data_IF_519279549224
#
_entry.id   IF_519279549224
#
_cell.length_a   1.000
_cell.length_b   1.000
_cell.length_c   1.000
_cell.angle_alpha   90.00
_cell.angle_beta   90.00
_cell.angle_gamma   90.00
#
_symmetry.space_group_name_H-M   'P 1'
#
loop_
_entity.id
_entity.type
_entity.pdbx_description
1 polymer ?
#
# COMPACT_ATOMS: atom_id res chain seq x y z
N UNK A 1 26.86 -29.12 -37.09
CA UNK A 1 26.29 -27.62 -36.51
C UNK A 1 27.08 -26.21 -37.04
N UNK A 2 26.22 -25.84 -37.53
CA UNK A 2 26.49 -24.42 -38.68
C UNK A 2 26.61 -23.46 -37.22
N UNK A 3 27.88 -22.21 -37.70
CA UNK A 3 27.90 -21.03 -37.17
C UNK A 3 26.71 -20.01 -36.97
N UNK A 4 26.07 -20.09 -37.37
CA UNK A 4 24.71 -19.50 -37.66
C UNK A 4 23.72 -20.37 -36.34
N UNK A 5 23.39 -21.70 -36.26
CA UNK A 5 22.80 -22.35 -35.06
C UNK A 5 23.14 -21.92 -34.12
N UNK A 6 24.53 -21.73 -34.01
CA UNK A 6 25.32 -22.02 -32.59
C UNK A 6 24.81 -19.87 -32.03
N UNK A 7 24.63 -19.10 -33.00
CA UNK A 7 24.27 -17.84 -32.52
C UNK A 7 23.13 -17.46 -32.48
N UNK A 8 22.53 -18.64 -32.95
CA UNK A 8 20.88 -18.65 -33.06
C UNK A 8 20.60 -19.36 -31.34
N UNK A 9 21.33 -19.94 -31.22
CA UNK A 9 21.27 -20.66 -29.57
C UNK A 9 21.54 -19.82 -28.87
N UNK A 10 22.58 -19.19 -28.79
CA UNK A 10 23.14 -18.11 -27.82
C UNK A 10 22.51 -17.01 -27.79
N UNK A 11 21.87 -16.68 -29.05
CA UNK A 11 20.84 -15.18 -28.78
C UNK A 11 19.13 -15.67 -28.25
N UNK A 12 18.67 -16.94 -28.28
CA UNK A 12 17.58 -17.64 -27.22
C UNK A 12 17.83 -17.79 -25.89
N UNK A 13 19.40 -18.17 -25.39
CA UNK A 13 19.47 -18.38 -24.18
C UNK A 13 19.57 -16.80 -23.36
N UNK A 14 19.54 -15.78 -23.94
CA UNK A 14 20.14 -14.87 -23.77
C UNK A 14 18.54 -13.84 -23.32
N UNK A 15 17.90 -14.10 -24.32
CA UNK A 15 16.27 -13.68 -24.27
C UNK A 15 15.51 -14.64 -23.25
N UNK A 16 15.64 -15.64 -23.13
CA UNK A 16 15.18 -16.62 -22.41
C UNK A 16 15.82 -16.28 -20.67
N UNK A 17 17.22 -16.45 -20.34
CA UNK A 17 17.51 -15.81 -19.47
C UNK A 17 17.28 -14.35 -18.61
N UNK A 18 17.02 -13.44 -19.69
CA UNK A 18 16.86 -11.98 -19.27
C UNK A 18 14.89 -11.96 -19.00
N UNK A 19 14.55 -12.50 -19.85
CA UNK A 19 12.83 -12.96 -19.21
C UNK A 19 12.43 -13.63 -18.22
N UNK A 20 13.48 -14.85 -17.72
CA UNK A 20 13.25 -15.18 -16.66
C UNK A 20 13.79 -14.68 -15.26
N UNK A 21 14.74 -13.47 -15.20
CA UNK A 21 15.43 -12.57 -14.36
C UNK A 21 13.82 -11.35 -14.06
N UNK A 22 13.61 -11.28 -15.33
CA UNK A 22 12.81 -10.81 -14.89
C UNK A 22 11.33 -10.70 -14.33
N UNK A 23 10.86 -11.79 -14.84
CA UNK A 23 9.91 -12.36 -14.05
C UNK A 23 9.54 -12.55 -12.73
N UNK A 24 11.00 -13.43 -12.46
CA UNK A 24 11.02 -13.28 -11.26
C UNK A 24 11.47 -12.28 -9.92
N UNK A 25 12.30 -11.40 -10.98
CA UNK A 25 12.25 -9.96 -9.83
C UNK A 25 10.44 -9.28 -10.00
N UNK A 26 9.41 -9.10 -10.71
CA UNK A 26 8.48 -9.11 -10.67
C UNK A 26 7.68 -9.93 -9.73
N UNK A 27 7.52 -11.12 -9.63
CA UNK A 27 7.27 -11.93 -8.61
C UNK A 27 7.38 -11.51 -7.25
N UNK A 28 8.60 -11.39 -7.09
CA UNK A 28 9.15 -10.91 -5.94
C UNK A 28 8.69 -9.48 -5.42
N UNK A 29 8.43 -8.85 -6.47
CA UNK A 29 7.96 -7.55 -5.57
C UNK A 29 6.86 -8.01 -5.35
N UNK A 30 5.52 -8.18 -6.38
CA UNK A 30 4.21 -8.98 -6.24
C UNK A 30 4.25 -9.32 -4.98
N UNK A 31 4.64 -10.52 -4.47
CA UNK A 31 4.87 -11.50 -3.43
C UNK A 31 4.91 -10.12 -2.00
N UNK A 32 5.84 -9.09 -2.49
CA UNK A 32 6.45 -8.22 -1.13
C UNK A 32 5.17 -7.47 -0.72
N UNK A 33 4.43 -6.63 -2.13
CA UNK A 33 3.63 -5.79 -2.70
C UNK A 33 2.30 -6.89 -1.61
N UNK A 34 1.95 -7.98 -1.57
CA UNK A 34 0.88 -8.71 -1.51
C UNK A 34 0.67 -8.76 -0.08
N UNK A 35 2.12 -8.55 0.72
CA UNK A 35 2.93 -9.13 2.03
C UNK A 35 2.10 -8.13 2.91
N UNK A 36 2.82 -6.59 2.32
CA UNK A 36 2.37 -5.37 3.58
C UNK A 36 1.02 -4.95 3.05
N UNK A 37 0.35 -5.39 2.17
CA UNK A 37 -0.94 -5.28 1.93
C UNK A 37 -2.03 -5.83 2.58
N UNK A 38 -1.57 -7.02 2.57
CA UNK A 38 -2.21 -7.46 4.05
C UNK A 38 -1.93 -7.29 5.29
N UNK A 39 -0.87 -7.00 5.62
CA UNK A 39 -0.77 -6.57 7.38
C UNK A 39 -1.73 -4.89 7.24
N UNK A 40 -1.32 -4.35 6.55
CA UNK A 40 -2.01 -2.94 6.68
C UNK A 40 -4.02 -3.30 6.74
N UNK A 41 -4.13 -3.91 5.55
CA UNK A 41 -5.27 -4.34 5.75
C UNK A 41 -6.20 -4.40 7.00
N UNK A 42 -5.09 -5.68 7.34
CA UNK A 42 -5.62 -6.38 8.80
C UNK A 42 -5.74 -5.29 9.92
N UNK A 43 -4.34 -4.46 10.00
CA UNK A 43 -4.63 -3.55 11.12
C UNK A 43 -5.32 -2.20 10.59
N UNK A 44 -5.52 -1.74 9.73
CA UNK A 44 -7.03 -0.88 9.14
C UNK A 44 -8.42 -1.26 9.66
N UNK A 45 -8.52 -2.75 9.10
CA UNK A 45 -9.79 -3.19 9.33
C UNK A 45 -10.05 -3.78 10.71
N UNK A 46 -9.01 -3.85 11.65
CA UNK A 46 -8.67 -3.70 13.40
C UNK A 46 -9.44 -2.63 13.90
N UNK A 47 -8.20 -1.48 13.46
CA UNK A 47 -8.50 -0.03 14.15
C UNK A 47 -10.31 0.39 13.87
N UNK A 48 -10.40 -0.04 12.90
CA UNK A 48 -12.06 0.34 12.59
C UNK A 48 -12.65 -0.13 13.02
N UNK A 49 -12.85 -1.87 13.20
CA UNK A 49 -13.99 -2.34 13.98
C UNK A 49 -13.34 -1.95 15.04
N UNK A 50 -12.23 -1.82 16.26
CA UNK A 50 -12.50 -1.55 17.64
C UNK A 50 -13.25 -0.16 17.66
N UNK A 51 -13.08 0.43 16.79
CA UNK A 51 -13.56 1.92 16.60
C UNK A 51 -15.21 1.85 16.76
N UNK A 52 -15.88 0.80 16.16
CA UNK A 52 -17.64 0.44 15.68
C UNK A 52 -17.75 1.25 14.67
N UNK A 53 -16.84 1.49 13.54
CA UNK A 53 -16.88 2.52 12.56
C UNK A 53 -17.06 1.15 10.92
N UNK A 54 -16.32 0.21 11.06
CA UNK A 54 -16.39 -0.90 9.78
C UNK A 54 -16.54 -2.35 10.64
N UNK A 55 -17.82 -2.91 11.52
CA UNK A 55 -18.05 -3.70 12.04
C UNK A 55 -19.04 -4.36 10.78
N UNK A 56 -18.37 -5.75 10.30
CA UNK A 56 -18.73 -6.66 9.38
C UNK A 56 -18.22 -6.01 7.42
N UNK A 57 -17.60 -4.81 7.61
CA UNK A 57 -17.31 -4.46 6.29
C UNK A 57 -16.19 -4.84 6.32
N UNK A 58 -15.71 -5.87 5.05
CA UNK A 58 -14.09 -6.04 4.74
C UNK A 58 -13.52 -5.03 4.26
N UNK A 59 -13.00 -4.26 5.01
CA UNK A 59 -12.33 -3.26 4.26
C UNK A 59 -10.45 -3.05 3.49
N UNK A 60 -10.68 -2.80 2.33
CA UNK A 60 -9.53 -3.20 1.64
C UNK A 60 -9.18 -1.85 0.81
N UNK A 61 -7.53 -1.62 1.05
CA UNK A 61 -6.84 -0.45 0.30
C UNK A 61 -6.33 -0.79 -0.90
N UNK A 62 -5.99 0.74 -1.36
CA UNK A 62 -5.25 0.19 -2.94
C UNK A 62 -3.83 0.94 -2.51
N UNK A 63 -3.05 -0.10 -3.11
CA UNK A 63 -1.23 0.15 -2.51
C UNK A 63 -1.28 1.83 -3.45
N UNK A 64 -0.50 3.16 -3.01
CA UNK A 64 0.12 4.24 -3.88
C UNK A 64 1.67 3.91 -4.11
N UNK A 65 1.54 3.14 -5.13
CA UNK A 65 3.21 2.79 -5.55
C UNK A 65 4.04 4.09 -5.54
N UNK A 66 4.67 5.30 -6.00
CA UNK A 66 5.49 6.23 -5.44
C UNK A 66 5.11 7.69 -4.97
N UNK A 67 5.22 8.50 -4.07
CA UNK A 67 5.15 9.46 -3.48
C UNK A 67 6.47 10.37 -3.27
N UNK A 68 6.87 10.87 -4.54
CA UNK A 68 7.76 11.85 -3.88
C UNK A 68 9.22 10.80 -4.73
N UNK A 69 9.26 10.21 -5.57
CA UNK A 69 10.10 9.47 -6.33
C UNK A 69 10.71 8.37 -5.03
N UNK A 70 9.63 8.11 -3.82
CA UNK A 70 9.97 7.34 -2.85
C UNK A 70 9.33 5.88 -2.69
N UNK A 71 9.55 4.73 -2.69
CA UNK A 71 8.38 3.55 -2.59
C UNK A 71 8.28 3.42 -1.31
N UNK A 72 7.16 3.75 -1.06
CA UNK A 72 6.22 4.29 0.31
C UNK A 72 5.47 2.77 0.35
N UNK A 73 5.10 2.37 1.28
CA UNK A 73 4.35 1.29 1.67
C UNK A 73 2.89 1.95 2.29
N UNK A 74 2.31 2.95 1.34
CA UNK A 74 1.03 3.56 1.48
C UNK A 74 0.09 3.12 1.20
N UNK A 75 -1.04 2.87 1.81
CA UNK A 75 -2.42 2.26 1.12
C UNK A 75 -3.17 3.56 1.30
N UNK A 76 -4.47 3.59 0.27
CA UNK A 76 -5.40 4.60 0.62
C UNK A 76 -6.69 3.33 0.28
N UNK A 77 -7.59 3.71 1.48
CA UNK A 77 -9.22 3.20 1.74
C UNK A 77 -9.94 4.58 1.56
N UNK A 78 -11.27 3.98 1.28
CA UNK A 78 -12.61 4.45 1.31
C UNK A 78 -13.37 3.95 1.98
N UNK A 79 -14.33 4.40 2.63
CA UNK A 79 -15.26 4.23 3.42
C UNK A 79 -16.73 4.97 2.89
N UNK A 80 -18.12 4.25 2.65
CA UNK A 80 -19.36 5.03 2.65
C UNK A 80 -19.36 6.28 3.37
N UNK A 81 -19.62 7.63 3.47
CA UNK A 81 -20.37 8.40 4.27
C UNK A 81 -21.52 8.08 4.91
N UNK A 82 -22.05 7.29 3.57
CA UNK A 82 -23.60 6.77 4.28
C UNK A 82 -23.81 6.23 5.53
N UNK A 83 -22.61 5.55 5.83
CA UNK A 83 -22.52 4.81 7.45
C UNK A 83 -22.46 6.14 8.55
N UNK A 84 -22.42 7.16 8.42
CA UNK A 84 -21.96 7.80 9.60
C UNK A 84 -21.14 8.48 9.53
N UNK A 85 -19.70 7.65 9.62
CA UNK A 85 -18.67 7.33 9.73
C UNK A 85 -18.14 9.10 9.28
N UNK A 86 -17.40 9.78 10.05
CA UNK A 86 -16.68 11.21 9.91
C UNK A 86 -15.16 10.70 10.63
N UNK A 87 -14.27 11.95 9.36
CA UNK A 87 -12.89 12.08 8.85
C UNK A 87 -12.48 11.91 11.08
N UNK A 88 -13.45 12.94 12.02
CA UNK A 88 -12.77 12.56 13.17
C UNK A 88 -12.90 11.21 14.15
N UNK A 89 -14.00 10.80 13.66
CA UNK A 89 -13.96 9.49 14.20
C UNK A 89 -12.58 8.26 13.28
N UNK A 90 -12.22 8.99 12.50
CA UNK A 90 -11.40 7.72 11.54
C UNK A 90 -9.91 8.38 12.30
N UNK A 91 -9.81 9.76 12.49
CA UNK A 91 -8.63 10.34 13.26
C UNK A 91 -8.64 9.70 14.89
N UNK A 92 -9.97 9.70 15.13
CA UNK A 92 -9.55 9.18 16.69
C UNK A 92 -9.57 7.39 16.46
N UNK A 93 -9.63 6.65 15.51
CA UNK A 93 -9.83 5.15 15.17
C UNK A 93 -7.81 4.97 15.31
N UNK A 94 -7.69 5.88 14.96
CA UNK A 94 -5.79 5.84 14.51
C UNK A 94 -4.55 6.37 15.71
N UNK A 95 -5.53 6.96 16.66
CA UNK A 95 -4.80 7.09 17.43
C UNK A 95 -4.20 6.73 18.93
N UNK A 96 -4.58 4.93 19.00
CA UNK A 96 -4.40 3.85 19.52
C UNK A 96 -2.70 3.65 19.48
N UNK A 97 -2.10 3.43 20.59
CA UNK A 97 -1.14 2.57 20.79
C UNK A 97 -0.64 1.43 20.45
N UNK A 98 -2.02 0.08 19.95
CA UNK A 98 -1.82 -0.77 19.31
C UNK A 98 -1.58 -0.71 18.02
N UNK A 99 -0.87 0.68 17.03
CA UNK A 99 -1.05 0.96 15.69
C UNK A 99 0.19 1.19 15.57
N UNK A 100 0.97 1.17 16.28
CA UNK A 100 2.66 1.99 15.86
C UNK A 100 3.48 1.52 14.81
N UNK A 101 2.83 0.79 13.94
CA UNK A 101 3.11 0.47 12.90
C UNK A 101 2.48 1.09 12.00
N UNK A 102 1.66 1.66 12.01
CA UNK A 102 0.46 2.56 10.83
C UNK A 102 0.55 3.66 11.03
N UNK A 103 0.46 4.65 10.32
CA UNK A 103 0.08 6.17 10.83
C UNK A 103 -0.90 6.49 9.34
N UNK A 104 -1.93 6.79 10.22
CA UNK A 104 -2.74 8.00 9.23
C UNK A 104 -1.99 8.98 8.98
N UNK A 105 -1.71 9.20 7.55
CA UNK A 105 -1.36 10.41 6.45
C UNK A 105 -2.03 11.37 6.10
N UNK A 106 -3.39 10.82 5.87
CA UNK A 106 -4.00 12.14 5.26
C UNK A 106 -5.48 11.43 5.40
N UNK A 107 -6.48 12.29 5.68
CA UNK A 107 -8.23 11.94 6.07
C UNK A 107 -9.12 13.18 5.31
N UNK A 108 -10.03 12.85 4.77
CA UNK A 108 -10.63 12.84 3.68
C UNK A 108 -12.19 13.20 3.52
N UNK A 109 -13.08 13.90 3.26
CA UNK A 109 -14.08 13.44 2.49
C UNK A 109 -14.32 13.99 0.98
N UNK A 110 -14.23 13.00 0.00
CA UNK A 110 -15.17 13.64 -1.20
C UNK A 110 -16.47 14.07 -1.52
N UNK A 111 -16.88 15.31 -1.67
CA UNK A 111 -17.97 15.97 -1.53
C UNK A 111 -18.64 15.28 -3.13
N UNK A 112 -18.57 14.71 -3.75
CA UNK A 112 -19.13 14.07 -5.12
C UNK A 112 -19.46 12.73 -4.68
N UNK A 113 -18.77 12.09 -4.36
CA UNK A 113 -18.70 10.24 -4.21
C UNK A 113 -19.99 10.12 -2.60
N UNK A 114 -19.39 11.34 -2.08
CA UNK A 114 -20.16 11.27 -0.33
C UNK A 114 -19.19 9.80 0.21
N UNK A 115 -17.90 9.61 -0.08
CA UNK A 115 -16.44 9.16 -0.11
C UNK A 115 -15.65 9.67 1.13
N UNK A 116 -15.21 9.02 2.40
CA UNK A 116 -14.36 9.40 3.34
C UNK A 116 -12.96 8.42 2.61
N UNK A 117 -11.94 9.24 2.21
CA UNK A 117 -11.02 8.77 1.68
C UNK A 117 -9.94 8.97 2.89
N UNK A 118 -8.91 7.99 3.25
CA UNK A 118 -8.06 7.95 3.80
C UNK A 118 -6.89 7.29 3.17
N UNK A 119 -5.62 7.90 4.14
CA UNK A 119 -4.38 7.33 3.18
C UNK A 119 -3.25 6.65 5.00
N UNK A 120 -2.80 5.70 4.34
CA UNK A 120 -2.46 4.57 6.29
C UNK A 120 -1.01 4.60 5.53
N UNK A 121 0.15 4.75 6.05
CA UNK A 121 1.21 4.35 5.75
C UNK A 121 1.76 3.05 6.68
N UNK A 122 1.98 2.06 6.24
CA UNK A 122 3.04 1.20 7.08
C UNK A 122 4.67 1.49 7.52
N UNK A 123 5.08 1.70 8.35
CA UNK A 123 6.12 2.66 8.86
C UNK A 123 7.20 1.56 9.50
N UNK A 124 7.12 -0.21 8.22
CA UNK A 124 8.23 -0.84 8.10
C UNK A 124 9.49 -0.25 8.07
N UNK A 125 9.78 0.47 6.65
CA UNK A 125 10.96 0.64 5.57
C UNK A 125 11.33 2.07 6.26
N UNK A 126 12.34 2.39 6.46
CA UNK A 126 12.98 3.92 6.84
C UNK A 126 12.39 4.71 5.66
N UNK A 127 12.31 4.55 4.30
CA UNK A 127 11.47 5.41 3.32
C UNK A 127 10.50 5.66 3.94
N UNK A 128 9.12 4.99 4.23
CA UNK A 128 8.10 5.32 4.79
C UNK A 128 8.04 5.96 5.89
N UNK A 129 9.04 5.57 6.96
CA UNK A 129 9.04 6.70 7.82
C UNK A 129 9.89 8.15 7.48
N UNK A 130 10.80 8.10 6.90
CA UNK A 130 10.90 9.26 6.21
C UNK A 130 10.05 10.15 5.76
N UNK A 131 8.96 9.59 4.51
CA UNK A 131 8.04 10.38 4.40
C UNK A 131 7.41 10.80 5.32
N UNK A 132 6.82 9.88 6.23
CA UNK A 132 5.68 10.54 7.09
C UNK A 132 6.43 11.58 8.13
N UNK A 133 7.46 11.09 8.38
CA UNK A 133 8.45 12.23 9.12
C UNK A 133 8.61 14.26 8.27
N UNK A 134 8.70 13.62 6.91
CA UNK A 134 8.97 14.86 6.53
C UNK A 134 7.44 15.49 6.08
N UNK A 135 6.18 14.30 6.21
CA UNK A 135 4.93 15.40 6.72
C UNK A 135 4.50 16.02 7.31
N UNK A 136 5.21 15.37 8.44
CA UNK A 136 4.82 16.14 9.74
C UNK A 136 5.43 17.09 10.07
N UNK A 137 6.35 17.75 8.69
CA UNK A 137 6.68 19.68 9.13
C UNK A 137 6.28 20.32 8.16
N UNK A 138 5.81 19.52 7.01
CA UNK A 138 4.74 20.62 6.66
C UNK A 138 3.06 20.82 7.13
N UNK A 139 2.93 20.20 7.88
CA UNK A 139 1.43 19.95 7.86
C UNK A 139 1.45 21.05 9.12
#
# INVERSE_FOLDING_TARGET
MSTLGLVIIVAVLIIAGGWWWARRRRLRIQHEHAQWMRAINLGVGKALHDAGLAVGLKVTGQPVEEVWHRQVMLAHFTLPVGSGVTVAQVQAAFSGAHLAQLALTDCFVQAEDQQLNFDVAYLVNDATKAYVADLARVE
#
